data_IF_483302805862
#
_entry.id   IF_483302805862
#
_cell.length_a   1.000
_cell.length_b   1.000
_cell.length_c   1.000
_cell.angle_alpha   90.00
_cell.angle_beta   90.00
_cell.angle_gamma   90.00
#
_symmetry.space_group_name_H-M   'P 1'
#
loop_
_entity.id
_entity.type
_entity.pdbx_description
1 polymer ?
#
# COMPACT_ATOMS: atom_id res chain seq x y z
N UNK A 1 8.25 13.33 45.45
CA UNK A 1 6.98 13.69 46.67
C UNK A 1 6.65 15.14 46.12
N UNK A 2 5.69 15.39 44.99
CA UNK A 2 4.79 16.43 44.77
C UNK A 2 3.53 15.82 44.41
N UNK A 3 2.17 16.01 45.50
CA UNK A 3 0.83 15.48 45.34
C UNK A 3 0.44 17.22 44.67
N UNK A 4 0.55 16.95 43.53
CA UNK A 4 -0.06 17.54 42.38
C UNK A 4 -1.48 17.87 42.32
N UNK A 5 -2.13 18.48 42.96
CA UNK A 5 -3.82 18.75 43.51
C UNK A 5 -4.10 20.17 42.68
N UNK A 6 -5.20 19.87 41.70
CA UNK A 6 -5.64 20.88 40.58
C UNK A 6 -7.17 21.57 41.50
N UNK A 7 -6.84 22.25 41.74
CA UNK A 7 -8.30 23.30 42.41
C UNK A 7 -9.26 23.86 40.98
N UNK A 8 -10.44 23.70 40.88
CA UNK A 8 -11.33 24.22 39.86
C UNK A 8 -12.39 24.81 40.22
N UNK A 9 -12.50 26.72 40.45
CA UNK A 9 -13.70 27.03 40.63
C UNK A 9 -14.58 26.20 40.15
N UNK A 10 -15.99 25.69 40.51
CA UNK A 10 -17.09 25.46 40.02
C UNK A 10 -18.18 26.62 41.00
N UNK A 11 -18.81 27.08 40.12
CA UNK A 11 -20.33 28.04 40.60
C UNK A 11 -19.68 28.87 41.93
N UNK A 12 -20.37 28.65 43.13
CA UNK A 12 -19.52 29.61 44.41
C UNK A 12 -18.44 29.05 45.07
N UNK A 13 -18.03 27.28 45.05
CA UNK A 13 -17.29 26.48 45.24
C UNK A 13 -15.70 25.93 44.55
N UNK A 14 -14.66 25.90 45.46
CA UNK A 14 -13.65 25.29 44.58
C UNK A 14 -13.24 23.92 45.39
N UNK A 15 -13.20 23.49 44.37
CA UNK A 15 -13.20 21.37 44.51
C UNK A 15 -11.72 21.23 43.91
N UNK A 16 -11.28 20.58 45.00
CA UNK A 16 -9.71 19.99 44.69
C UNK A 16 -9.75 18.73 44.00
N UNK A 17 -8.94 18.18 43.20
CA UNK A 17 -8.98 16.73 43.10
C UNK A 17 -7.38 16.69 42.94
N UNK A 18 -7.53 15.17 43.45
CA UNK A 18 -6.30 14.29 43.46
C UNK A 18 -6.04 13.70 42.18
N UNK A 19 -4.53 13.12 42.17
CA UNK A 19 -3.96 12.73 41.05
C UNK A 19 -5.14 10.90 40.60
N UNK A 20 -5.77 10.68 41.77
CA UNK A 20 -6.85 9.49 41.36
C UNK A 20 -8.09 9.70 40.80
N UNK A 21 -8.70 11.56 41.18
CA UNK A 21 -9.28 11.79 40.43
C UNK A 21 -9.87 12.04 38.52
N UNK A 22 -8.32 12.29 38.46
CA UNK A 22 -7.99 12.48 37.14
C UNK A 22 -7.73 11.56 36.44
N UNK A 23 -8.18 11.64 35.34
CA UNK A 23 -7.87 10.52 33.88
C UNK A 23 -7.79 11.22 32.96
N UNK A 24 -6.62 11.06 32.71
CA UNK A 24 -5.97 11.88 31.25
C UNK A 24 -6.59 10.59 30.09
N UNK A 25 -6.41 11.19 28.80
CA UNK A 25 -7.34 10.47 27.71
C UNK A 25 -6.65 11.08 26.61
N UNK A 26 -5.76 10.18 25.70
CA UNK A 26 -5.08 10.97 24.65
C UNK A 26 -6.78 11.05 23.63
N UNK A 27 -6.44 12.02 22.89
CA UNK A 27 -7.75 12.47 22.09
C UNK A 27 -6.81 12.64 20.66
N UNK A 28 -6.78 11.84 19.76
CA UNK A 28 -6.53 12.01 18.64
C UNK A 28 -7.03 13.40 17.48
N UNK A 29 -6.40 13.97 16.75
CA UNK A 29 -6.56 14.89 15.82
C UNK A 29 -7.80 14.58 14.95
N UNK A 30 -8.94 15.59 14.64
CA UNK A 30 -9.00 15.13 12.97
C UNK A 30 -7.93 14.70 11.98
N UNK A 31 -8.59 13.50 11.38
CA UNK A 31 -7.72 12.59 10.62
C UNK A 31 -6.73 11.84 10.88
N UNK A 32 -6.69 11.23 11.92
CA UNK A 32 -5.60 10.82 12.81
C UNK A 32 -6.46 9.91 13.90
N UNK A 33 -6.19 8.35 13.94
CA UNK A 33 -6.77 7.17 14.72
C UNK A 33 -5.68 7.17 15.66
N UNK A 34 -5.86 7.08 16.82
CA UNK A 34 -4.54 6.47 17.81
C UNK A 34 -4.95 5.77 19.10
N UNK A 35 -3.85 4.58 19.17
CA UNK A 35 -4.10 4.06 19.95
C UNK A 35 -3.23 3.80 21.05
N UNK A 36 -3.68 3.77 21.85
CA UNK A 36 -2.48 3.50 23.49
C UNK A 36 -2.16 2.15 24.13
N UNK A 37 -1.73 1.94 24.09
CA UNK A 37 -1.04 0.02 24.18
C UNK A 37 -0.60 0.92 25.81
N UNK A 38 0.35 0.10 26.78
CA UNK A 38 0.95 -0.10 28.08
C UNK A 38 2.10 0.30 27.74
N UNK A 39 2.45 0.33 26.65
CA UNK A 39 4.13 0.96 26.07
C UNK A 39 4.09 1.61 25.17
N UNK A 40 2.90 1.80 24.41
CA UNK A 40 3.44 2.84 23.41
C UNK A 40 1.75 3.28 22.86
N UNK A 41 2.23 4.39 22.40
CA UNK A 41 1.02 5.18 21.15
C UNK A 41 1.35 4.86 19.69
N UNK A 42 0.13 3.98 19.10
CA UNK A 42 0.13 3.99 17.72
C UNK A 42 -0.49 4.69 17.21
N UNK A 43 0.08 5.82 16.22
CA UNK A 43 -0.77 6.62 15.38
C UNK A 43 -1.19 6.53 14.15
N UNK A 44 -2.07 6.33 13.44
CA UNK A 44 -2.07 6.61 11.97
C UNK A 44 -2.57 7.61 11.46
N UNK A 45 -2.34 8.27 10.43
CA UNK A 45 -3.20 9.15 9.62
C UNK A 45 -4.20 8.14 8.63
N UNK A 46 -5.77 8.77 8.68
CA UNK A 46 -6.54 8.04 8.17
C UNK A 46 -7.08 8.61 7.11
N UNK A 47 -6.63 9.81 6.52
CA UNK A 47 -6.79 10.51 5.48
C UNK A 47 -5.65 10.00 4.17
N UNK A 48 -6.67 8.89 3.42
CA UNK A 48 -5.85 8.69 2.13
C UNK A 48 -5.40 9.74 0.82
N UNK A 49 -3.80 10.00 0.98
CA UNK A 49 -3.50 10.74 0.01
C UNK A 49 -3.65 10.19 -1.38
N UNK A 50 -3.49 10.74 -2.58
CA UNK A 50 -3.58 10.06 -3.80
C UNK A 50 -2.34 9.02 -3.90
N UNK A 51 -1.38 9.71 -3.23
CA UNK A 51 0.23 9.30 -3.21
C UNK A 51 0.05 8.08 -2.82
N UNK A 52 -0.45 7.81 -2.18
CA UNK A 52 -0.50 6.60 -1.12
C UNK A 52 -1.82 5.49 -1.80
N UNK A 53 -2.48 6.28 -2.46
CA UNK A 53 -3.40 5.06 -2.64
C UNK A 53 -2.62 4.47 -4.22
N UNK A 54 -2.03 5.44 -5.29
CA UNK A 54 -1.47 4.83 -6.50
C UNK A 54 0.06 3.86 -5.93
N UNK A 55 0.54 4.23 -5.08
CA UNK A 55 1.61 3.22 -3.81
C UNK A 55 1.21 2.13 -3.47
N UNK A 56 -0.23 2.06 -3.32
CA UNK A 56 -1.04 0.37 -3.10
C UNK A 56 -1.55 -0.43 -4.37
N UNK A 57 -1.96 0.52 -5.40
CA UNK A 57 -2.20 0.08 -6.83
C UNK A 57 -0.88 -0.48 -7.55
N UNK A 58 0.35 0.00 -7.07
CA UNK A 58 1.44 -0.53 -7.49
C UNK A 58 2.01 -1.82 -6.67
N UNK A 59 1.59 -1.54 -5.43
CA UNK A 59 2.02 -2.73 -4.75
C UNK A 59 0.89 -4.32 -4.86
N UNK A 60 0.04 -3.56 -5.25
CA UNK A 60 -1.45 -5.25 -5.92
C UNK A 60 -0.97 -5.33 -7.13
N UNK A 61 -0.49 -4.36 -8.13
CA UNK A 61 -0.25 -4.72 -9.85
C UNK A 61 0.98 -6.09 -9.57
N UNK A 62 2.30 -5.68 -8.33
CA UNK A 62 3.14 -6.59 -8.42
C UNK A 62 2.84 -7.75 -7.69
N UNK A 63 1.96 -7.89 -6.90
CA UNK A 63 1.48 -9.21 -6.15
C UNK A 63 0.40 -9.75 -7.41
N UNK A 64 -0.03 -9.05 -8.06
CA UNK A 64 -0.67 -10.04 -9.36
C UNK A 64 -0.08 -10.44 -10.24
N UNK A 65 1.12 -9.49 -10.68
CA UNK A 65 2.31 -10.20 -11.61
C UNK A 65 3.36 -11.31 -10.79
N UNK A 66 3.73 -11.02 -9.88
CA UNK A 66 4.33 -12.69 -8.77
C UNK A 66 3.10 -13.36 -8.71
N UNK A 67 1.81 -13.22 -8.79
CA UNK A 67 1.21 -14.79 -8.78
C UNK A 67 1.27 -15.26 -10.23
N UNK A 68 0.84 -14.15 -11.56
CA UNK A 68 1.66 -14.98 -13.08
C UNK A 68 2.02 -15.32 -13.06
N UNK A 69 3.32 -15.28 -12.38
CA UNK A 69 4.99 -15.08 -12.80
C UNK A 69 4.84 -17.23 -12.19
N UNK A 70 3.96 -17.14 -11.21
CA UNK A 70 4.03 -18.70 -10.13
C UNK A 70 2.92 -19.64 -11.23
N UNK A 71 1.82 -18.74 -11.73
CA UNK A 71 1.07 -19.31 -12.64
C UNK A 71 1.82 -19.84 -13.73
N UNK A 72 2.74 -19.09 -14.65
CA UNK A 72 3.58 -19.52 -15.94
C UNK A 72 4.79 -20.67 -15.24
N UNK A 73 4.44 -20.71 -14.11
CA UNK A 73 6.02 -22.13 -13.73
C UNK A 73 7.52 -21.23 -14.20
N UNK A 74 7.53 -19.94 -14.08
CA UNK A 74 8.94 -18.57 -13.93
C UNK A 74 9.51 -19.32 -12.68
N UNK A 75 10.91 -19.26 -13.16
CA UNK A 75 12.07 -19.73 -11.95
C UNK A 75 12.18 -18.29 -11.16
N UNK A 76 12.57 -18.49 -10.05
CA UNK A 76 12.83 -17.17 -9.16
C UNK A 76 13.54 -16.50 -9.68
N UNK A 77 14.70 -16.64 -10.50
CA UNK A 77 15.61 -15.94 -11.25
C UNK A 77 15.45 -15.26 -12.45
N UNK A 78 13.97 -15.54 -13.37
CA UNK A 78 13.58 -15.28 -14.34
C UNK A 78 13.53 -13.81 -14.35
N UNK A 79 13.50 -13.42 -15.34
CA UNK A 79 13.47 -12.11 -16.10
C UNK A 79 12.60 -11.83 -17.25
N UNK A 80 11.57 -10.98 -16.98
CA UNK A 80 10.24 -11.04 -17.69
C UNK A 80 9.91 -9.47 -18.29
N UNK A 81 8.85 -9.55 -19.33
CA UNK A 81 8.87 -8.56 -19.63
C UNK A 81 6.96 -8.24 -19.29
N UNK A 82 6.70 -6.92 -19.21
CA UNK A 82 5.25 -6.81 -18.76
C UNK A 82 4.67 -5.95 -19.49
N UNK A 83 3.35 -6.20 -19.82
CA UNK A 83 2.55 -5.49 -20.55
C UNK A 83 1.35 -5.53 -19.81
N UNK A 84 0.82 -3.73 -19.49
CA UNK A 84 -0.47 -3.68 -18.56
C UNK A 84 -1.27 -2.96 -19.55
N UNK A 85 -2.69 -3.51 -19.88
CA UNK A 85 -4.11 -3.10 -20.63
C UNK A 85 -5.00 -2.25 -19.57
N UNK A 86 -5.23 -0.99 -19.23
CA UNK A 86 -6.41 -0.35 -18.30
C UNK A 86 -6.47 0.43 -19.27
N UNK A 87 -8.48 0.41 -18.63
CA UNK A 87 -8.71 1.96 -19.10
C UNK A 87 -8.77 3.21 -18.13
N UNK A 88 -8.62 2.95 -16.75
CA UNK A 88 -8.41 3.82 -16.04
C UNK A 88 -7.06 4.59 -15.84
N UNK A 89 -7.24 6.07 -16.15
CA UNK A 89 -6.11 6.77 -16.30
C UNK A 89 -5.26 6.74 -14.66
N UNK A 90 -6.34 6.54 -13.42
CA UNK A 90 -5.46 6.76 -12.31
C UNK A 90 -4.07 5.23 -12.38
N UNK A 91 -4.81 4.28 -12.33
CA UNK A 91 -3.94 3.11 -12.69
C UNK A 91 -3.17 3.50 -13.54
N UNK A 92 -3.25 3.86 -14.99
CA UNK A 92 -2.00 4.67 -15.80
C UNK A 92 -0.98 5.57 -14.98
N UNK A 93 -1.51 6.30 -13.78
CA UNK A 93 -0.56 7.47 -13.30
C UNK A 93 0.22 6.34 -12.14
N UNK A 94 -0.33 5.80 -11.96
CA UNK A 94 0.10 4.72 -10.66
C UNK A 94 1.50 3.89 -11.63
N UNK A 95 1.30 3.49 -12.42
CA UNK A 95 2.02 2.85 -13.23
C UNK A 95 3.63 3.32 -13.37
N UNK A 96 3.15 4.78 -14.19
CA UNK A 96 4.40 5.54 -14.55
C UNK A 96 5.09 6.06 -13.26
N UNK A 97 4.36 6.64 -12.07
CA UNK A 97 5.01 6.85 -11.32
C UNK A 97 5.83 6.02 -10.33
N UNK A 98 5.56 4.75 -10.08
CA UNK A 98 6.13 3.27 -9.16
C UNK A 98 6.54 2.51 -10.73
N UNK A 99 7.04 2.67 -12.01
CA UNK A 99 7.72 1.83 -12.79
C UNK A 99 8.61 1.04 -12.25
N UNK A 100 9.79 2.41 -11.54
CA UNK A 100 11.06 1.65 -10.94
C UNK A 100 10.67 0.52 -10.27
N UNK A 101 9.68 0.79 -9.17
CA UNK A 101 9.37 0.04 -8.00
C UNK A 101 8.48 -1.80 -8.53
N UNK A 102 7.97 -1.37 -9.57
CA UNK A 102 7.18 -2.54 -10.19
C UNK A 102 8.34 -3.26 -11.12
N UNK A 103 9.35 -2.55 -11.82
CA UNK A 103 10.17 -3.27 -12.25
C UNK A 103 11.30 -4.48 -11.58
N UNK A 104 11.72 -3.28 -10.61
CA UNK A 104 12.63 -4.29 -9.67
C UNK A 104 12.21 -5.36 -8.98
N UNK A 105 10.56 -5.05 -7.98
CA UNK A 105 10.34 -6.41 -7.41
C UNK A 105 9.67 -7.13 -8.34
N UNK A 106 9.72 -7.38 -9.88
CA UNK A 106 8.93 -8.11 -10.31
C UNK A 106 10.40 -9.19 -11.44
N UNK A 107 11.49 -8.59 -11.20
CA UNK A 107 12.32 -9.19 -12.14
C UNK A 107 12.10 -8.33 -13.81
N UNK A 108 11.57 -7.41 -13.44
CA UNK A 108 11.10 -7.21 -15.11
C UNK A 108 12.26 -6.60 -15.71
N UNK A 109 12.20 -6.86 -17.19
CA UNK A 109 13.37 -5.86 -18.02
C UNK A 109 12.50 -4.83 -18.48
N UNK A 110 11.37 -5.07 -19.06
CA UNK A 110 10.32 -3.87 -19.49
C UNK A 110 8.73 -3.93 -19.08
N UNK A 111 8.35 -2.62 -18.96
CA UNK A 111 7.04 -2.97 -18.92
C UNK A 111 6.83 -1.68 -19.69
N UNK A 112 5.50 -2.13 -20.14
CA UNK A 112 5.26 -1.52 -20.92
C UNK A 112 2.96 -1.00 -20.84
N UNK A 113 2.46 -0.22 -21.02
CA UNK A 113 1.24 0.12 -21.06
C UNK A 113 -0.08 -0.63 -21.92
N UNK A 114 0.74 -1.32 -22.93
CA UNK A 114 -0.33 -1.82 -24.01
C UNK A 114 0.31 -3.56 -24.14
N UNK A 115 -0.79 -4.07 -24.94
CA UNK A 115 -0.45 -5.46 -25.13
C UNK A 115 0.95 -6.24 -25.71
N UNK A 116 1.18 -7.70 -25.56
CA UNK A 116 2.50 -8.24 -25.44
C UNK A 116 2.33 -9.00 -26.98
N UNK A 117 2.33 -9.04 -27.90
CA UNK A 117 1.64 -10.07 -29.29
C UNK A 117 2.10 -11.44 -29.24
N UNK A 118 1.59 -12.57 -28.33
CA UNK A 118 1.83 -13.81 -28.70
C UNK A 118 1.90 -14.26 -26.63
N UNK A 119 1.95 -13.17 -25.74
CA UNK A 119 2.10 -13.21 -24.39
C UNK A 119 0.67 -13.88 -23.90
N UNK A 120 0.43 -14.61 -23.27
CA UNK A 120 -0.59 -15.06 -22.94
C UNK A 120 -1.34 -14.22 -21.64
N UNK A 121 -2.27 -13.61 -21.48
CA UNK A 121 -2.63 -12.86 -20.87
C UNK A 121 -3.42 -12.95 -19.47
N UNK A 122 -3.75 -12.58 -18.31
CA UNK A 122 -5.18 -12.59 -17.31
C UNK A 122 -5.72 -11.62 -17.23
N UNK A 123 -6.56 -11.16 -16.97
CA UNK A 123 -7.55 -9.98 -16.62
C UNK A 123 -7.89 -10.40 -15.24
N UNK A 124 -7.30 -8.79 -14.15
CA UNK A 124 -7.94 -8.91 -12.67
C UNK A 124 -7.98 -7.99 -12.13
N UNK A 125 -8.07 -7.09 -11.05
CA UNK A 125 -8.83 -5.96 -11.06
C UNK A 125 -7.49 -5.61 -9.42
N UNK A 126 -7.58 -4.11 -9.80
CA UNK A 126 -6.71 -3.67 -9.03
C UNK A 126 -7.68 -2.14 -8.18
N UNK A 127 -7.74 -2.82 -6.99
CA UNK A 127 -8.63 -1.71 -6.70
C UNK A 127 -9.93 -1.41 -7.58
N UNK A 128 -10.48 -0.57 -8.18
CA UNK A 128 -12.01 -1.08 -8.84
C UNK A 128 -11.76 -1.10 -10.25
N UNK A 129 -10.43 -0.86 -10.91
CA UNK A 129 -10.19 -0.85 -11.92
C UNK A 129 -10.34 -1.93 -12.35
N UNK A 130 -10.44 -2.11 -13.77
CA UNK A 130 -10.11 -4.14 -14.67
C UNK A 130 -8.84 -3.16 -15.24
N UNK A 131 -8.03 -4.81 -15.63
CA UNK A 131 -6.60 -4.61 -16.01
C UNK A 131 -6.52 -5.71 -15.97
N UNK A 132 -5.86 -5.85 -17.83
CA UNK A 132 -5.40 -7.11 -18.60
C UNK A 132 -3.72 -7.12 -18.21
N UNK A 133 -3.28 -8.26 -17.81
CA UNK A 133 -1.70 -8.08 -17.36
C UNK A 133 -1.22 -8.97 -18.61
N UNK A 134 0.01 -9.05 -19.47
CA UNK A 134 0.71 -9.76 -20.09
C UNK A 134 2.50 -9.56 -19.33
N UNK A 135 2.60 -11.30 -19.19
CA UNK A 135 3.65 -11.57 -19.12
C UNK A 135 4.16 -12.38 -19.58
N UNK A 136 5.54 -12.37 -20.00
CA UNK A 136 6.52 -13.10 -20.76
C UNK A 136 7.70 -13.41 -20.41
N UNK A 137 8.05 -14.34 -20.47
CA UNK A 137 9.56 -14.97 -19.99
C UNK A 137 10.61 -14.45 -20.90
N UNK A 138 11.65 -13.29 -20.58
CA UNK A 138 12.62 -12.90 -21.72
C UNK A 138 13.78 -13.87 -22.35
N UNK A 139 14.00 -14.93 -21.36
CA UNK A 139 14.80 -16.03 -21.73
C UNK A 139 13.98 -16.68 -23.44
N UNK A 140 15.22 -16.38 -23.96
CA UNK A 140 15.43 -16.93 -25.48
C UNK A 140 16.20 -18.68 -25.14
N UNK A 141 15.59 -19.60 -24.82
CA UNK A 141 16.21 -20.48 -24.59
C UNK A 141 14.97 -20.92 -26.08
N UNK A 142 15.61 -21.93 -27.47
CA UNK A 142 14.95 -22.60 -28.26
C UNK A 142 15.21 -24.28 -27.49
N UNK A 143 13.74 -25.01 -27.79
CA UNK A 143 13.71 -26.33 -27.30
C UNK A 143 15.45 -26.78 -27.48
N UNK A 144 15.88 -27.42 -26.53
CA UNK A 144 16.86 -27.90 -26.90
C UNK A 144 16.61 -29.39 -27.78
N UNK A 145 16.60 -29.50 -28.85
CA UNK A 145 16.81 -30.74 -29.64
C UNK A 145 17.46 -31.25 -29.70
#
# INVERSE_FOLDING_TARGET
>A
NEQGTIQLPVADETLEFDAEDIQVRLQAKPGWAAAQGSQCVVVLATELTDALIREGYARDLVRSIQDRRKQLDCQFTDRIQIGIVTDSTELQAAIAENQAYITTETLAMSLVTTDIPGAESVTTTIGDAEVTLYVAVANDNPPTS
#
